data_IF_642099058169
#
_entry.id   IF_642099058169
#
_cell.length_a   1.000
_cell.length_b   1.000
_cell.length_c   1.000
_cell.angle_alpha   90.00
_cell.angle_beta   90.00
_cell.angle_gamma   90.00
#
_symmetry.space_group_name_H-M   'P 1'
#
loop_
_entity.id
_entity.type
_entity.pdbx_description
1 polymer ?
#
# COMPACT_ATOMS: atom_id res chain seq x y z
N UNK A 1 9.66 3.96 21.56
CA UNK A 1 8.68 3.71 20.23
C UNK A 1 8.15 2.39 20.26
N UNK A 2 7.97 1.80 21.28
CA UNK A 2 7.07 0.71 21.48
C UNK A 2 5.63 0.62 20.41
N UNK A 3 5.04 2.18 20.36
CA UNK A 3 3.84 1.89 20.21
C UNK A 3 3.34 1.83 18.89
N UNK A 4 4.66 2.14 17.22
CA UNK A 4 4.76 2.64 16.04
C UNK A 4 4.91 1.21 15.77
N UNK A 5 3.94 1.34 14.39
CA UNK A 5 4.37 0.14 13.40
C UNK A 5 6.15 0.70 13.07
N UNK A 6 6.66 -1.32 12.46
CA UNK A 6 7.99 -0.94 12.07
C UNK A 6 8.06 -0.10 10.47
N UNK A 7 7.03 -0.03 10.08
CA UNK A 7 7.03 0.34 8.64
C UNK A 7 6.92 2.11 8.77
N UNK A 8 5.95 2.04 9.97
CA UNK A 8 6.20 4.10 10.42
C UNK A 8 7.43 4.41 10.76
N UNK A 9 8.15 3.48 11.36
CA UNK A 9 9.68 3.91 11.93
C UNK A 9 10.50 3.99 10.93
N UNK A 10 10.79 3.04 10.12
CA UNK A 10 11.27 3.00 8.71
C UNK A 10 11.51 4.51 7.61
N UNK A 11 9.83 4.69 7.90
CA UNK A 11 9.27 6.03 6.93
C UNK A 11 10.42 6.71 7.44
N UNK A 12 9.98 7.41 8.92
CA UNK A 12 10.46 8.46 9.67
C UNK A 12 11.97 8.52 9.63
N UNK A 13 12.30 7.52 9.91
CA UNK A 13 13.90 6.86 9.64
C UNK A 13 14.43 7.94 8.40
N UNK A 14 14.00 7.12 7.21
CA UNK A 14 13.59 7.81 5.61
C UNK A 14 14.16 9.30 6.22
N UNK A 15 12.82 9.75 6.04
CA UNK A 15 12.81 11.61 5.75
C UNK A 15 13.61 12.42 6.81
N UNK A 16 14.39 11.45 8.05
CA UNK A 16 15.01 11.77 9.09
C UNK A 16 16.09 12.16 8.44
N UNK A 17 16.99 10.70 8.18
CA UNK A 17 18.29 11.09 7.80
C UNK A 17 18.76 11.56 6.24
N UNK A 18 17.80 11.34 5.44
CA UNK A 18 17.59 11.67 4.04
C UNK A 18 17.04 13.89 3.97
N UNK A 19 16.25 13.81 4.66
CA UNK A 19 15.97 15.19 4.60
C UNK A 19 16.24 16.34 6.23
N UNK A 20 15.67 15.66 6.86
CA UNK A 20 15.85 16.80 8.44
C UNK A 20 17.28 17.22 9.02
N UNK A 21 17.81 15.45 8.95
CA UNK A 21 19.27 15.77 9.54
C UNK A 21 20.11 16.54 8.82
N UNK A 22 20.32 16.12 7.38
CA UNK A 22 21.29 17.41 6.89
C UNK A 22 21.02 18.37 6.20
N UNK A 23 19.97 18.66 6.51
CA UNK A 23 19.23 20.33 6.70
C UNK A 23 19.42 21.13 8.27
N UNK A 24 19.33 20.69 9.02
CA UNK A 24 19.13 21.08 10.44
C UNK A 24 20.25 20.70 11.23
N UNK A 25 21.49 19.99 11.02
CA UNK A 25 22.52 19.42 11.68
C UNK A 25 23.37 20.20 12.19
N UNK A 26 23.47 21.82 11.72
CA UNK A 26 24.03 22.71 12.70
C UNK A 26 23.14 23.71 12.86
N UNK A 27 21.78 23.51 13.56
CA UNK A 27 20.89 24.52 14.27
C UNK A 27 20.64 23.33 15.29
N UNK A 28 21.02 24.20 16.76
CA UNK A 28 20.55 23.88 18.17
C UNK A 28 19.12 23.56 17.86
N UNK A 29 18.14 23.22 18.30
CA UNK A 29 16.99 23.03 18.27
C UNK A 29 16.39 23.92 19.14
N UNK A 30 16.68 24.22 19.96
CA UNK A 30 16.22 25.34 21.17
C UNK A 30 16.85 26.78 20.41
N UNK A 31 17.65 26.49 19.41
CA UNK A 31 17.76 28.15 18.28
C UNK A 31 16.78 27.93 17.07
N UNK A 32 16.13 27.35 16.84
CA UNK A 32 15.42 26.67 15.42
C UNK A 32 14.15 27.83 15.36
N UNK A 33 14.35 28.67 14.41
CA UNK A 33 13.04 29.69 14.01
C UNK A 33 12.60 29.28 12.62
N UNK A 34 11.42 30.09 12.78
CA UNK A 34 10.39 30.26 11.64
C UNK A 34 11.49 30.38 10.05
N UNK A 35 12.15 31.06 10.23
CA UNK A 35 12.69 31.08 8.81
C UNK A 35 13.16 30.30 8.64
N UNK A 36 13.98 29.21 9.63
CA UNK A 36 14.71 28.26 9.11
C UNK A 36 13.94 27.39 8.50
N UNK A 37 12.98 27.05 9.17
CA UNK A 37 11.80 25.93 8.64
C UNK A 37 11.61 26.52 7.34
N UNK A 38 11.10 27.53 7.31
CA UNK A 38 10.81 28.10 5.60
C UNK A 38 11.83 28.22 4.63
N UNK A 39 13.20 28.29 5.02
CA UNK A 39 14.18 28.08 4.15
C UNK A 39 14.16 26.62 3.70
N UNK A 40 14.04 26.17 4.87
CA UNK A 40 13.54 24.14 4.35
C UNK A 40 12.51 23.73 3.53
N UNK A 41 11.83 24.36 3.53
CA UNK A 41 10.52 24.17 3.18
C UNK A 41 10.51 24.71 1.75
N UNK A 42 10.86 26.25 1.21
CA UNK A 42 11.64 26.54 -0.11
C UNK A 42 12.37 25.89 -1.10
N UNK A 43 14.04 25.54 0.05
CA UNK A 43 14.71 24.36 -0.73
C UNK A 43 13.71 23.09 -1.10
N UNK A 44 12.99 22.48 -0.41
CA UNK A 44 12.63 21.40 -1.23
C UNK A 44 11.65 21.00 -1.86
N UNK A 45 10.95 22.39 -2.05
CA UNK A 45 10.16 22.47 -2.98
C UNK A 45 10.88 22.72 -4.43
N UNK A 46 12.29 23.39 -4.56
CA UNK A 46 12.80 23.63 -5.70
C UNK A 46 13.36 22.10 -6.21
N UNK A 47 13.79 20.84 -5.12
CA UNK A 47 14.53 19.61 -5.40
C UNK A 47 13.24 18.75 -6.35
N UNK A 48 12.21 19.45 -6.55
CA UNK A 48 11.04 18.51 -7.51
C UNK A 48 10.35 17.43 -7.26
N UNK A 49 10.11 17.45 -5.36
CA UNK A 49 9.55 16.49 -4.65
C UNK A 49 7.99 16.30 -5.15
N UNK A 50 7.27 15.47 -4.93
CA UNK A 50 5.74 15.42 -4.93
C UNK A 50 4.68 16.26 -3.64
N UNK A 51 4.32 16.97 -4.00
CA UNK A 51 3.33 17.64 -2.93
C UNK A 51 3.02 16.86 -1.56
N UNK A 52 2.55 15.45 -2.49
CA UNK A 52 2.13 14.80 -1.08
C UNK A 52 3.66 14.35 0.53
N UNK A 53 4.63 14.01 -0.70
CA UNK A 53 5.71 14.01 -0.14
C UNK A 53 6.56 15.23 0.91
N UNK A 54 6.29 16.09 0.58
CA UNK A 54 6.49 17.52 0.77
C UNK A 54 5.90 17.67 2.37
N UNK A 55 5.12 17.89 2.14
CA UNK A 55 3.66 17.78 3.49
C UNK A 55 3.51 16.76 4.42
N UNK A 56 4.15 15.64 4.19
CA UNK A 56 4.86 14.37 4.76
C UNK A 56 6.16 14.65 5.68
N UNK A 57 6.82 15.41 4.74
CA UNK A 57 8.28 15.56 5.47
C UNK A 57 7.83 16.97 6.15
N UNK A 58 7.15 17.93 6.47
CA UNK A 58 7.01 18.73 7.77
C UNK A 58 5.61 18.36 8.23
N UNK A 59 5.29 17.22 8.37
CA UNK A 59 4.25 16.46 9.31
C UNK A 59 5.51 15.82 10.60
N UNK A 60 6.43 15.03 10.02
CA UNK A 60 7.67 14.17 10.51
C UNK A 60 8.31 15.73 11.37
N UNK A 61 8.64 16.49 10.94
CA UNK A 61 9.26 17.79 11.49
C UNK A 61 8.55 17.93 12.70
N UNK A 62 7.68 18.64 12.56
CA UNK A 62 5.97 19.03 13.32
C UNK A 62 6.02 17.92 14.53
N UNK A 63 6.11 16.52 14.11
CA UNK A 63 6.25 15.93 15.23
C UNK A 63 7.00 15.42 15.99
N UNK A 64 8.23 15.61 15.44
CA UNK A 64 9.70 15.84 16.05
C UNK A 64 9.69 16.49 17.03
N UNK A 65 9.60 17.87 16.76
CA UNK A 65 9.40 19.39 17.53
C UNK A 65 8.62 19.44 18.89
N UNK A 66 7.23 18.51 18.45
CA UNK A 66 6.18 18.12 19.13
C UNK A 66 6.72 17.21 20.33
N UNK A 67 7.54 15.94 20.01
CA UNK A 67 8.15 14.99 20.95
C UNK A 67 9.75 15.86 21.90
N UNK A 68 10.19 16.80 21.33
CA UNK A 68 11.00 18.04 22.06
C UNK A 68 10.44 18.74 22.80
N UNK A 69 9.46 19.36 23.16
CA UNK A 69 8.38 19.92 24.01
C UNK A 69 8.16 18.90 24.56
N UNK A 70 7.48 18.08 24.33
CA UNK A 70 7.02 16.65 25.78
C UNK A 70 8.13 16.18 26.56
N UNK A 71 9.64 16.04 26.19
CA UNK A 71 10.67 15.72 26.83
C UNK A 71 11.82 16.24 26.86
N UNK A 72 11.84 17.73 26.29
CA UNK A 72 13.13 18.26 26.39
C UNK A 72 12.92 20.03 26.00
N UNK A 73 11.71 19.95 26.94
CA UNK A 73 11.52 21.76 27.78
C UNK A 73 12.09 22.75 26.31
N UNK A 74 11.77 22.19 25.03
CA UNK A 74 11.33 22.91 23.96
C UNK A 74 10.54 24.14 24.06
N UNK A 75 10.22 25.15 24.09
CA UNK A 75 9.03 26.31 24.73
C UNK A 75 8.22 26.32 22.86
N UNK A 76 8.18 25.90 22.18
CA UNK A 76 7.53 25.99 21.11
C UNK A 76 8.04 24.96 19.81
N UNK A 77 6.82 24.84 19.11
CA UNK A 77 7.15 23.79 17.66
C UNK A 77 6.93 25.33 16.69
N UNK A 78 8.04 25.64 16.23
CA UNK A 78 8.10 26.95 15.52
C UNK A 78 7.81 26.28 13.71
N UNK A 79 7.48 24.98 13.72
CA UNK A 79 7.11 24.23 12.51
C UNK A 79 6.08 23.98 12.60
N UNK A 80 4.92 23.81 13.44
CA UNK A 80 3.54 24.08 13.76
C UNK A 80 2.92 25.80 13.35
N UNK A 81 3.93 26.67 13.43
CA UNK A 81 3.70 27.89 12.92
C UNK A 81 4.05 28.67 11.64
N UNK A 82 4.94 28.39 10.86
CA UNK A 82 4.99 27.76 9.75
C UNK A 82 3.87 27.09 8.93
N UNK A 83 3.16 26.35 9.36
CA UNK A 83 2.27 25.26 8.21
C UNK A 83 2.95 24.80 7.26
N UNK A 84 2.17 23.61 6.52
CA UNK A 84 2.54 23.31 6.48
C UNK A 84 2.77 23.59 4.40
N UNK A 85 3.28 22.45 3.66
CA UNK A 85 3.65 23.29 2.38
C UNK A 85 1.96 23.26 1.69
N UNK A 86 1.33 24.34 1.23
CA UNK A 86 0.48 25.02 0.36
C UNK A 86 0.35 24.38 -1.03
N UNK A 87 0.21 23.22 -0.65
CA UNK A 87 0.15 22.47 -2.65
C UNK A 87 -1.10 22.12 -2.91
N UNK A 88 -1.79 22.49 -3.59
CA UNK A 88 -2.87 21.80 -4.35
C UNK A 88 -2.62 20.38 -4.73
N UNK A 89 -3.23 19.47 -4.12
CA UNK A 89 -3.93 17.77 -4.52
C UNK A 89 -4.22 17.88 -5.82
N UNK A 90 -4.14 17.66 -6.74
CA UNK A 90 -5.34 17.55 -7.98
C UNK A 90 -5.02 15.72 -7.87
N UNK A 91 -5.42 15.27 -6.75
CA UNK A 91 -6.25 14.17 -6.75
C UNK A 91 -6.93 13.58 -7.26
N UNK A 92 -6.65 13.05 -8.86
CA UNK A 92 -7.64 12.48 -10.04
C UNK A 92 -7.63 10.95 -9.03
N UNK A 93 -9.01 10.64 -8.66
CA UNK A 93 -8.97 9.08 -8.44
C UNK A 93 -8.81 8.30 -9.97
N UNK A 94 -7.54 7.59 -10.40
CA UNK A 94 -7.56 6.85 -11.69
C UNK A 94 -8.15 5.40 -10.99
N UNK A 95 -8.64 4.99 -12.17
CA UNK A 95 -9.20 3.92 -11.84
C UNK A 95 -9.66 2.99 -13.76
N UNK A 96 -10.15 1.78 -13.46
CA UNK A 96 -10.30 0.98 -14.50
C UNK A 96 -11.77 0.65 -14.63
N UNK A 97 -12.74 1.17 -15.82
CA UNK A 97 -13.89 0.33 -16.27
C UNK A 97 -13.46 -1.57 -16.34
N UNK A 98 -14.90 -1.87 -15.81
CA UNK A 98 -14.87 -3.60 -15.99
C UNK A 98 -14.15 -3.86 -17.36
N UNK A 99 -14.59 -3.20 -18.72
CA UNK A 99 -14.22 -3.21 -20.05
C UNK A 99 -12.59 -3.18 -19.64
N UNK A 100 -11.97 -1.97 -19.69
CA UNK A 100 -10.37 -1.74 -19.35
C UNK A 100 -9.71 -3.14 -18.43
N UNK A 101 -10.40 -3.50 -17.29
CA UNK A 101 -9.93 -4.67 -17.14
C UNK A 101 -10.12 -6.03 -17.32
N UNK A 102 -11.24 -5.68 -17.97
CA UNK A 102 -11.12 -7.07 -19.26
C UNK A 102 -9.74 -7.15 -19.90
N UNK A 103 -9.70 -6.05 -20.71
CA UNK A 103 -8.64 -6.10 -21.48
C UNK A 103 -7.26 -6.26 -20.79
N UNK A 104 -7.25 -5.82 -19.69
CA UNK A 104 -6.12 -6.21 -18.96
C UNK A 104 -5.64 -7.72 -18.74
N UNK A 105 -7.10 -8.24 -17.99
CA UNK A 105 -7.09 -9.31 -17.89
C UNK A 105 -7.11 -10.52 -18.96
N UNK A 106 -6.87 -10.07 -20.04
CA UNK A 106 -6.63 -11.19 -21.39
C UNK A 106 -5.28 -11.36 -21.84
N UNK A 107 -4.63 -9.92 -20.90
CA UNK A 107 -2.83 -10.42 -21.49
C UNK A 107 -2.23 -11.07 -20.73
N UNK A 108 -3.02 -11.04 -19.43
CA UNK A 108 -2.14 -12.24 -18.21
C UNK A 108 -2.03 -13.19 -18.45
N UNK A 109 -0.71 -13.81 -18.73
CA UNK A 109 -0.37 -15.44 -18.99
C UNK A 109 -0.31 -16.35 -18.23
N UNK A 110 -0.78 -16.34 -16.96
CA UNK A 110 -1.01 -17.28 -15.89
C UNK A 110 -2.29 -17.28 -15.35
N UNK A 111 -2.93 -18.75 -14.73
CA UNK A 111 -4.31 -18.44 -14.26
C UNK A 111 -3.95 -18.01 -12.94
N UNK A 112 -2.53 -18.02 -12.39
CA UNK A 112 -2.18 -17.63 -10.86
C UNK A 112 -2.31 -16.03 -11.26
N UNK A 113 -1.51 -15.35 -12.38
CA UNK A 113 -1.52 -13.74 -12.03
C UNK A 113 -3.48 -13.19 -12.55
N UNK A 114 -3.80 -14.01 -13.27
CA UNK A 114 -5.48 -14.06 -13.39
C UNK A 114 -6.40 -13.93 -12.44
N UNK A 115 -6.05 -15.05 -11.41
CA UNK A 115 -6.87 -14.81 -10.18
C UNK A 115 -6.57 -14.24 -9.47
N UNK A 116 -5.26 -13.24 -9.23
CA UNK A 116 -4.52 -12.95 -8.44
C UNK A 116 -5.23 -11.41 -8.82
N UNK A 117 -5.17 -10.72 -10.05
CA UNK A 117 -5.63 -9.58 -10.03
C UNK A 117 -7.16 -9.30 -10.49
N UNK A 118 -8.41 -10.89 -11.09
CA UNK A 118 -9.37 -11.14 -10.54
C UNK A 118 -10.12 -10.70 -8.98
N UNK A 119 -8.99 -11.63 -7.95
CA UNK A 119 -9.59 -11.39 -6.62
C UNK A 119 -9.33 -9.83 -6.05
N UNK A 120 -7.94 -8.81 -6.35
CA UNK A 120 -8.29 -7.58 -6.03
C UNK A 120 -9.09 -7.09 -6.76
N UNK A 121 -9.56 -6.72 -8.05
CA UNK A 121 -10.35 -6.08 -8.43
C UNK A 121 -11.91 -6.88 -8.17
N UNK A 122 -12.87 -7.59 -7.70
CA UNK A 122 -13.60 -8.67 -7.56
C UNK A 122 -13.94 -7.95 -6.01
N UNK A 123 -13.13 -8.22 -5.07
CA UNK A 123 -13.61 -8.26 -3.77
C UNK A 123 -12.67 -6.79 -3.49
N UNK A 124 -12.08 -5.58 -4.06
CA UNK A 124 -11.42 -4.41 -3.21
C UNK A 124 -10.99 -4.77 -2.17
N UNK A 125 -9.90 -5.28 -2.23
CA UNK A 125 -9.01 -6.14 -1.17
C UNK A 125 -7.52 -5.37 -1.23
N UNK A 126 -6.55 -5.00 -0.28
CA UNK A 126 -4.99 -4.63 -0.56
C UNK A 126 -4.52 -5.73 -1.43
N UNK A 127 -3.57 -5.14 -2.16
CA UNK A 127 -2.56 -5.72 -2.51
C UNK A 127 -2.12 -6.89 -1.39
N UNK A 128 -1.67 -6.36 -0.19
CA UNK A 128 -1.00 -7.46 0.50
C UNK A 128 -1.98 -8.36 1.71
N UNK A 129 -3.28 -8.03 1.71
CA UNK A 129 -3.96 -8.88 2.00
C UNK A 129 -4.71 -10.24 1.16
N UNK A 130 -4.49 -9.43 -0.38
CA UNK A 130 -4.49 -10.68 -0.96
C UNK A 130 -3.53 -12.20 -1.02
N UNK A 131 -2.10 -11.10 -0.85
CA UNK A 131 -0.68 -11.65 -1.03
C UNK A 131 -0.81 -12.73 0.51
N UNK A 132 -1.82 -12.41 1.52
CA UNK A 132 -1.85 -12.91 2.59
C UNK A 132 -2.86 -14.33 3.00
N UNK A 133 -3.96 -14.04 1.83
CA UNK A 133 -4.93 -15.37 2.21
C UNK A 133 -3.97 -16.45 1.83
N UNK A 134 -4.57 -17.73 2.34
CA UNK A 134 -4.48 -19.04 2.76
C UNK A 134 -5.86 -19.60 2.30
N UNK A 135 -5.57 -20.79 2.07
CA UNK A 135 -7.10 -21.87 1.57
C UNK A 135 -7.85 -22.02 2.50
N UNK A 136 -7.62 -22.02 4.20
CA UNK A 136 -8.40 -21.57 5.28
C UNK A 136 -9.32 -20.76 5.15
N UNK A 137 -8.77 -19.26 4.54
CA UNK A 137 -9.81 -18.25 4.70
C UNK A 137 -10.57 -17.95 3.34
N UNK A 138 -10.68 -19.02 2.94
CA UNK A 138 -11.78 -19.05 1.90
C UNK A 138 -12.97 -20.02 1.93
N UNK A 139 -13.97 -19.48 2.57
CA UNK A 139 -15.54 -20.22 2.34
C UNK A 139 -15.99 -20.27 1.29
N UNK A 140 -16.22 -21.58 0.68
CA UNK A 140 -16.78 -22.06 -0.56
C UNK A 140 -18.57 -22.39 -0.32
N UNK A 141 -18.48 -22.86 0.53
CA UNK A 141 -19.96 -22.98 1.02
C UNK A 141 -20.98 -21.33 1.00
N UNK A 142 -20.35 -20.37 1.59
CA UNK A 142 -20.84 -19.22 1.90
C UNK A 142 -20.20 -17.99 0.65
N UNK A 143 -19.50 -18.29 -0.19
CA UNK A 143 -18.58 -17.56 -1.31
C UNK A 143 -18.32 -16.11 -0.55
N UNK A 144 -17.52 -16.64 1.01
CA UNK A 144 -16.68 -14.63 1.09
C UNK A 144 -15.02 -15.64 0.95
N UNK A 145 -14.19 -14.43 1.39
CA UNK A 145 -12.96 -14.48 1.22
C UNK A 145 -13.03 -13.75 3.06
N UNK A 146 -12.24 -14.27 3.94
CA UNK A 146 -11.89 -13.82 5.26
C UNK A 146 -10.33 -13.17 5.32
N UNK A 147 -10.72 -11.94 5.52
CA UNK A 147 -9.46 -10.89 5.47
C UNK A 147 -9.58 -10.79 7.18
N UNK A 148 -8.01 -11.39 7.77
CA UNK A 148 -7.57 -10.80 9.00
C UNK A 148 -6.40 -11.07 9.11
N UNK A 149 -5.38 -10.86 8.06
CA UNK A 149 -4.26 -10.56 7.74
C UNK A 149 -3.52 -9.66 6.58
N UNK A 150 -2.31 -9.47 6.57
CA UNK A 150 -1.94 -8.88 5.65
C UNK A 150 -0.44 -9.03 5.26
N UNK A 151 0.53 -9.19 4.33
CA UNK A 151 1.45 -9.51 4.00
C UNK A 151 2.35 -8.36 3.53
N UNK A 152 3.70 -7.73 4.63
CA UNK A 152 4.09 -6.14 3.96
C UNK A 152 5.36 -7.11 4.27
N UNK A 153 6.14 -6.88 2.92
CA UNK A 153 7.27 -7.36 2.68
C UNK A 153 7.81 -8.81 3.17
N UNK A 154 7.12 -9.69 2.98
CA UNK A 154 7.43 -10.86 3.81
C UNK A 154 6.85 -11.04 5.40
N UNK A 155 6.58 -10.41 5.71
CA UNK A 155 5.84 -10.08 7.69
C UNK A 155 4.44 -9.78 7.32
N UNK A 156 3.98 -11.24 7.38
CA UNK A 156 2.34 -11.50 7.85
C UNK A 156 2.38 -11.08 9.56
N UNK A 157 1.49 -9.81 8.98
CA UNK A 157 0.88 -9.38 10.61
C UNK A 157 -0.76 -9.29 10.55
N UNK A 158 -1.39 -8.72 11.55
CA UNK A 158 -2.58 -8.51 11.82
C UNK A 158 -3.11 -7.16 11.79
N UNK A 159 -4.10 -7.04 10.98
CA UNK A 159 -4.55 -5.51 10.26
C UNK A 159 -4.77 -4.80 11.94
N UNK A 160 -4.42 -3.36 11.39
CA UNK A 160 -4.14 -2.43 12.24
C UNK A 160 -5.54 -1.77 13.49
N UNK A 161 -6.52 -2.43 12.68
CA UNK A 161 -7.91 -1.90 13.46
C UNK A 161 -8.86 -3.51 13.31
N UNK A 162 -9.78 -3.78 14.30
CA UNK A 162 -10.58 -4.55 14.68
C UNK A 162 -11.83 -4.48 12.90
N UNK A 163 -11.90 -3.27 12.81
CA UNK A 163 -12.87 -2.87 11.09
C UNK A 163 -12.36 -3.06 10.33
N UNK A 164 -10.69 -3.93 10.23
CA UNK A 164 -10.20 -4.43 8.99
C UNK A 164 -9.73 -5.76 8.90
N UNK A 165 -10.63 -6.44 9.76
CA UNK A 165 -10.69 -7.65 9.74
C UNK A 165 -12.68 -8.10 9.50
N UNK A 166 -12.56 -8.58 7.61
CA UNK A 166 -13.94 -8.58 7.57
C UNK A 166 -14.09 -10.07 6.90
N UNK A 167 -15.49 -10.19 6.71
CA UNK A 167 -15.45 -11.06 5.16
C UNK A 167 -16.02 -10.06 3.90
N UNK A 168 -15.48 -10.49 2.61
CA UNK A 168 -15.77 -9.94 1.44
C UNK A 168 -16.55 -11.06 0.77
N UNK A 169 -17.49 -11.07 0.08
CA UNK A 169 -18.46 -11.82 -0.39
C UNK A 169 -18.45 -11.60 -1.73
N UNK A 170 -18.26 -12.64 -2.17
CA UNK A 170 -17.86 -13.05 -4.13
C UNK A 170 -18.46 -13.37 -4.64
N UNK A 171 -18.53 -12.67 -6.10
CA UNK A 171 -19.79 -13.47 -7.09
C UNK A 171 -19.40 -15.39 -7.15
N UNK A 172 -20.32 -15.72 -7.72
CA UNK A 172 -20.21 -17.15 -7.71
C UNK A 172 -19.08 -17.57 -8.65
N UNK A 173 -18.63 -16.60 -10.18
CA UNK A 173 -17.87 -17.09 -10.92
C UNK A 173 -16.50 -16.67 -10.23
N UNK A 174 -16.32 -15.71 -9.60
CA UNK A 174 -14.91 -16.18 -9.02
C UNK A 174 -14.72 -17.34 -7.91
N UNK A 175 -16.01 -17.65 -7.50
CA UNK A 175 -15.60 -18.92 -6.08
C UNK A 175 -15.56 -19.91 -7.37
N UNK A 176 -15.86 -20.21 -8.41
CA UNK A 176 -15.34 -21.24 -9.38
C UNK A 176 -14.23 -21.42 -9.49
N UNK A 177 -13.91 -19.70 -10.08
CA UNK A 177 -12.38 -19.84 -10.61
C UNK A 177 -10.98 -20.24 -9.18
N UNK A 178 -11.68 -20.23 -8.44
CA UNK A 178 -11.36 -20.49 -6.96
C UNK A 178 -11.12 -21.91 -6.50
N UNK A 179 -12.29 -22.51 -7.04
CA UNK A 179 -12.30 -24.10 -6.64
C UNK A 179 -11.65 -25.00 -7.91
N UNK A 180 -11.44 -24.13 -9.03
CA UNK A 180 -10.85 -24.84 -10.28
C UNK A 180 -9.11 -25.18 -9.60
N UNK A 181 -8.36 -23.22 -9.63
CA UNK A 181 -7.31 -23.27 -8.78
C UNK A 181 -6.91 -24.75 -7.51
N UNK A 182 -7.71 -24.72 -6.56
CA UNK A 182 -7.63 -25.72 -5.85
C UNK A 182 -8.02 -27.03 -6.07
N UNK A 183 -8.63 -27.53 -7.15
CA UNK A 183 -8.51 -28.71 -7.60
C UNK A 183 -7.56 -29.27 -8.58
N UNK A 184 -6.39 -28.09 -9.34
CA UNK A 184 -5.11 -28.25 -9.62
C UNK A 184 -3.98 -28.63 -8.53
N UNK A 185 -3.96 -27.56 -7.36
CA UNK A 185 -3.07 -27.86 -5.97
C UNK A 185 -3.67 -29.56 -5.52
N UNK A 186 -4.83 -29.75 -5.49
CA UNK A 186 -5.10 -31.46 -5.00
C UNK A 186 -4.49 -32.50 -5.68
N UNK A 187 -5.26 -32.26 -7.14
CA UNK A 187 -4.57 -32.83 -7.99
C UNK A 187 -2.88 -33.35 -7.98
N UNK A 188 -2.16 -32.10 -7.57
CA UNK A 188 -0.95 -32.38 -7.88
C UNK A 188 -0.51 -32.95 -6.36
N UNK A 189 -1.19 -33.19 -5.64
CA UNK A 189 -0.89 -33.21 -4.26
C UNK A 189 0.08 -32.44 -2.83
N UNK A 190 -0.38 -31.19 -3.22
CA UNK A 190 0.32 -29.62 -3.04
C UNK A 190 -0.34 -29.31 -2.18
N UNK A 191 -1.87 -29.90 -2.01
CA UNK A 191 -2.61 -28.72 -1.18
C UNK A 191 -2.34 -29.01 -0.14
N UNK A 192 -2.62 -28.03 0.94
CA UNK A 192 -2.57 -27.64 2.69
C UNK A 192 -3.19 -26.40 2.98
N UNK A 193 -4.48 -26.51 3.26
CA UNK A 193 -5.24 -25.66 3.62
C UNK A 193 -4.71 -24.58 4.73
N UNK A 194 -3.11 -24.36 4.89
CA UNK A 194 -2.31 -23.39 5.79
C UNK A 194 -1.58 -22.62 4.41
N UNK A 195 -1.70 -23.22 3.46
CA UNK A 195 -0.53 -22.53 2.80
C UNK A 195 -1.29 -21.41 1.91
N UNK A 196 -0.48 -20.62 1.55
CA UNK A 196 -0.62 -19.45 0.85
C UNK A 196 -1.44 -19.60 -0.55
N UNK A 197 -2.42 -18.96 -0.72
CA UNK A 197 -3.24 -18.81 -2.22
C UNK A 197 -2.35 -18.85 -3.16
N UNK A 198 -0.99 -17.58 -3.12
CA UNK A 198 -0.31 -17.02 -4.12
C UNK A 198 1.05 -17.05 -3.64
N UNK A 199 2.10 -18.13 -3.67
CA UNK A 199 2.82 -18.65 -3.35
C UNK A 199 3.88 -19.93 -3.71
N UNK A 200 4.75 -19.80 -2.52
CA UNK A 200 5.20 -21.54 -2.19
C UNK A 200 4.81 -21.74 -0.52
N UNK A 201 4.13 -22.96 -0.43
CA UNK A 201 3.66 -22.99 0.67
C UNK A 201 3.31 -22.05 1.94
N UNK A 202 4.38 -21.28 2.43
CA UNK A 202 3.96 -20.55 3.82
C UNK A 202 4.30 -19.36 3.04
N UNK A 203 4.79 -19.13 1.77
CA UNK A 203 5.33 -17.74 1.67
C UNK A 203 4.95 -17.59 0.23
N UNK A 204 4.13 -16.04 0.43
CA UNK A 204 3.72 -15.30 -0.40
C UNK A 204 4.41 -15.15 -1.28
N UNK A 205 4.04 -15.08 -2.73
CA UNK A 205 5.25 -14.40 -3.35
C UNK A 205 5.79 -12.41 -3.47
N UNK A 206 6.63 -12.62 -3.99
CA UNK A 206 7.32 -10.81 -3.51
C UNK A 206 6.66 -9.93 -3.86
N UNK A 207 6.27 -8.87 -3.37
CA UNK A 207 5.51 -7.62 -4.21
C UNK A 207 6.24 -7.46 -5.59
N UNK A 208 7.30 -7.43 -5.66
CA UNK A 208 8.28 -6.67 -6.52
C UNK A 208 8.17 -8.00 -7.41
N UNK A 209 7.65 -9.34 -7.37
CA UNK A 209 7.69 -10.55 -8.19
C UNK A 209 5.50 -9.76 -8.76
N UNK A 210 4.64 -9.51 -7.90
CA UNK A 210 3.56 -9.05 -7.89
C UNK A 210 3.53 -7.72 -9.07
N UNK A 211 4.14 -6.71 -8.65
CA UNK A 211 4.37 -5.22 -9.66
C UNK A 211 5.04 -5.69 -10.74
N UNK A 212 5.71 -6.88 -11.02
CA UNK A 212 6.39 -6.97 -12.48
C UNK A 212 5.47 -7.72 -12.74
N UNK A 213 4.41 -8.38 -12.49
CA UNK A 213 3.32 -8.98 -13.03
C UNK A 213 2.53 -7.98 -13.92
N UNK A 214 1.95 -6.95 -13.05
CA UNK A 214 1.31 -5.94 -13.69
C UNK A 214 2.24 -5.04 -14.29
N UNK A 215 3.29 -4.72 -14.29
CA UNK A 215 4.39 -3.59 -15.48
C UNK A 215 4.49 -4.60 -16.70
N UNK A 216 4.87 -6.14 -16.64
CA UNK A 216 4.71 -6.86 -17.90
C UNK A 216 3.37 -6.86 -18.68
N UNK A 217 2.73 -6.97 -18.20
CA UNK A 217 0.79 -7.29 -18.71
C UNK A 217 0.75 -5.77 -19.09
N UNK A 218 0.97 -4.85 -18.50
CA UNK A 218 0.87 -3.38 -18.84
C UNK A 218 1.33 -3.15 -20.23
N UNK A 219 2.51 -3.13 -19.79
CA UNK A 219 3.52 -3.33 -21.13
C UNK A 219 2.62 -3.99 -23.06
N UNK A 220 1.98 -5.18 -22.88
CA UNK A 220 0.91 -5.42 -23.53
C UNK A 220 0.08 -4.75 -24.05
N UNK A 221 -0.91 -3.55 -23.33
CA UNK A 221 -2.00 -3.02 -23.73
C UNK A 221 -1.58 -1.66 -24.29
N UNK A 222 -2.75 -1.20 -25.32
CA UNK A 222 -2.55 0.12 -26.20
C UNK A 222 -1.52 1.14 -25.21
N UNK A 223 -0.86 1.96 -25.99
CA UNK A 223 -0.09 3.50 -25.77
C UNK A 223 -0.72 4.05 -24.97
N UNK A 224 -2.04 4.36 -25.31
CA UNK A 224 -3.35 5.24 -24.59
C UNK A 224 -4.02 4.91 -23.41
N UNK A 225 -3.79 3.57 -22.86
CA UNK A 225 -4.46 2.52 -22.09
C UNK A 225 -3.88 3.52 -20.60
N UNK A 226 -5.25 3.31 -20.32
CA UNK A 226 -5.44 4.37 -19.03
C UNK A 226 -4.43 3.98 -17.85
N UNK A 227 -3.42 4.76 -17.44
CA UNK A 227 -2.36 4.40 -16.09
C UNK A 227 -3.07 4.58 -14.85
N UNK A 228 -2.95 3.24 -14.20
CA UNK A 228 -3.02 2.93 -12.90
C UNK A 228 -1.98 2.42 -12.37
N UNK A 229 -2.01 1.99 -10.75
CA UNK A 229 -0.91 1.67 -9.91
C UNK A 229 -1.94 0.56 -9.33
N UNK A 230 -1.32 -0.74 -8.86
CA UNK A 230 -2.09 -1.73 -8.57
C UNK A 230 -2.93 -1.28 -7.36
N UNK A 231 -2.51 -0.54 -6.61
CA UNK A 231 -3.58 -0.12 -5.41
C UNK A 231 -4.60 0.58 -5.69
N UNK A 232 -4.45 1.53 -6.98
CA UNK A 232 -5.73 1.51 -7.78
C UNK A 232 -6.96 0.80 -8.54
N UNK A 233 -6.00 -0.30 -8.66
CA UNK A 233 -7.43 -1.44 -9.15
C UNK A 233 -8.39 -1.84 -7.78
N UNK A 234 -8.02 -1.12 -6.88
CA UNK A 234 -9.44 -1.39 -5.18
C UNK A 234 -9.86 -0.01 -5.65
N UNK A 235 -10.00 1.00 -6.00
CA UNK A 235 -10.64 1.97 -6.81
C UNK A 235 -11.65 1.51 -7.84
N UNK A 236 -10.70 0.75 -8.75
CA UNK A 236 -12.16 0.21 -9.62
C UNK A 236 -13.12 -0.22 -9.25
N UNK A 237 -12.95 -1.47 -7.91
CA UNK A 237 -13.81 -1.85 -7.59
C UNK A 237 -15.14 -1.40 -6.69
N UNK A 238 -14.49 0.47 -6.37
CA UNK A 238 -16.09 0.77 -6.32
C UNK A 238 -17.11 1.51 -7.39
N UNK A 239 -16.59 1.42 -8.93
CA UNK A 239 -17.17 1.54 -9.49
C UNK A 239 -17.75 0.48 -10.37
N UNK A 240 -17.78 -0.87 -9.77
CA UNK A 240 -18.88 -1.92 -10.35
C UNK A 240 -20.24 -2.28 -8.98
N UNK A 241 -20.16 -1.00 -8.31
CA UNK A 241 -21.30 -0.82 -7.11
C UNK A 241 -22.35 0.50 -7.53
#
# INVERSE_FOLDING_TARGET
SARRKASSVKSLKTHLNNHLIPHFNTIDVFNLTTQDVMKFQNKKLKEGHSGEYLKKMHVFLVSLLNHAMKYHDLKSNVASLVGNFEIESNKRLNYWTLDQFNQFYEVLPTIEQKLFFKLLFYSGARKGEIRALTWQDINFDDNYIHINKTDYHGDVTVPKTKAAIRDIYLPTHMMDDLKEYLNWYQNNNIYKSEYVLFGTFFKAFSESKIDRWFTNAYKLLPTDFPKIVIHEIRHSHASLL
#
